data_IF_221000815023
#
_entry.id   IF_221000815023
#
_cell.length_a   1.000
_cell.length_b   1.000
_cell.length_c   1.000
_cell.angle_alpha   90.00
_cell.angle_beta   90.00
_cell.angle_gamma   90.00
#
_symmetry.space_group_name_H-M   'P 1'
#
loop_
_entity.id
_entity.type
_entity.pdbx_description
1 polymer ?
#
# COMPACT_ATOMS: atom_id res chain seq x y z
N UNK A 1 28.32 -5.81 -4.10
CA UNK A 1 27.95 -5.12 -4.23
C UNK A 1 26.55 -4.30 -3.62
N UNK A 2 26.67 -4.32 -2.54
CA UNK A 2 25.33 -3.67 -1.96
C UNK A 2 24.86 -2.44 -1.78
N UNK A 3 25.57 -1.46 -2.20
CA UNK A 3 24.88 -0.04 -2.23
C UNK A 3 24.15 -0.17 -3.44
N UNK A 4 24.43 -0.47 -4.58
CA UNK A 4 23.91 -0.46 -5.84
C UNK A 4 22.61 -1.14 -6.06
N UNK A 5 22.45 -2.35 -5.39
CA UNK A 5 21.05 -2.77 -5.09
C UNK A 5 20.31 -2.24 -4.09
N UNK A 6 20.82 -1.51 -3.48
CA UNK A 6 19.89 -0.34 -2.25
C UNK A 6 19.18 0.38 -2.99
N UNK A 7 19.82 1.30 -4.04
CA UNK A 7 19.59 2.44 -5.12
C UNK A 7 18.59 2.30 -5.47
N UNK A 8 18.81 0.64 -6.30
CA UNK A 8 18.05 0.13 -7.12
C UNK A 8 16.91 -0.02 -6.86
N UNK A 9 16.52 -0.53 -5.93
CA UNK A 9 15.35 -1.36 -5.10
C UNK A 9 14.21 0.23 -4.58
N UNK A 10 15.33 0.91 -3.79
CA UNK A 10 14.63 2.53 -3.49
C UNK A 10 13.86 3.03 -4.83
N UNK A 11 14.89 3.28 -5.37
CA UNK A 11 14.04 4.28 -7.02
C UNK A 11 12.97 2.73 -7.91
N UNK A 12 13.26 1.76 -7.63
CA UNK A 12 11.52 0.97 -7.93
C UNK A 12 10.43 1.28 -7.09
N UNK A 13 10.92 1.40 -5.79
CA UNK A 13 9.86 1.70 -4.80
C UNK A 13 9.42 2.65 -4.75
N UNK A 14 9.86 3.86 -5.71
CA UNK A 14 9.59 5.20 -5.61
C UNK A 14 8.60 5.26 -6.87
N UNK A 15 9.52 4.54 -7.74
CA UNK A 15 8.35 4.85 -9.18
C UNK A 15 7.03 4.17 -8.97
N UNK A 16 7.02 2.83 -7.66
CA UNK A 16 5.90 2.39 -7.84
C UNK A 16 4.66 3.24 -7.27
N UNK A 17 5.49 3.88 -5.83
CA UNK A 17 4.72 5.07 -5.95
C UNK A 17 3.99 5.42 -6.22
N UNK A 18 4.67 6.23 -7.29
CA UNK A 18 3.78 7.12 -8.46
C UNK A 18 2.86 6.76 -9.22
N UNK A 19 3.05 5.05 -9.68
CA UNK A 19 2.24 4.49 -10.32
C UNK A 19 1.00 4.42 -9.63
N UNK A 20 0.96 4.18 -8.40
CA UNK A 20 -0.28 3.88 -7.73
C UNK A 20 -1.02 5.52 -7.34
N UNK A 21 -0.28 6.04 -7.30
CA UNK A 21 -0.69 7.88 -7.55
C UNK A 21 -1.74 8.12 -8.25
N UNK A 22 -0.70 8.05 -9.34
CA UNK A 22 -1.52 8.20 -11.02
C UNK A 22 -2.78 7.65 -11.41
N UNK A 23 -2.97 6.05 -10.79
CA UNK A 23 -3.67 5.34 -10.98
C UNK A 23 -5.14 5.40 -10.28
N UNK A 24 -4.59 5.81 -8.74
CA UNK A 24 -5.59 6.62 -7.92
C UNK A 24 -6.53 7.78 -8.45
N UNK A 25 -5.43 8.66 -8.72
CA UNK A 25 -5.81 10.01 -9.46
C UNK A 25 -6.70 9.76 -10.77
N UNK A 26 -6.54 9.19 -11.83
CA UNK A 26 -6.85 8.78 -13.10
C UNK A 26 -8.46 7.85 -12.50
N UNK A 27 -8.83 7.06 -11.60
CA UNK A 27 -9.44 5.97 -11.41
C UNK A 27 -10.50 7.32 -10.55
N UNK A 28 -10.42 7.52 -9.61
CA UNK A 28 -11.22 8.75 -9.06
C UNK A 28 -11.44 10.31 -10.14
N UNK A 29 -10.88 10.29 -10.75
CA UNK A 29 -11.35 11.34 -12.09
C UNK A 29 -12.27 11.07 -12.96
N UNK A 30 -12.20 9.88 -13.87
CA UNK A 30 -12.89 8.83 -14.73
C UNK A 30 -14.11 8.04 -14.35
N UNK A 31 -14.19 7.91 -12.86
CA UNK A 31 -14.62 6.35 -11.91
C UNK A 31 -15.93 6.91 -12.24
N UNK A 32 -17.14 8.35 -11.90
CA UNK A 32 -18.12 7.91 -12.21
C UNK A 32 -18.31 7.78 -13.74
N UNK A 33 -18.12 7.91 -15.00
CA UNK A 33 -18.58 7.79 -16.27
C UNK A 33 -18.60 6.13 -16.52
N UNK A 34 -17.19 5.30 -15.90
CA UNK A 34 -16.93 4.05 -15.59
C UNK A 34 -18.05 3.35 -15.34
N UNK A 35 -18.36 3.81 -13.84
CA UNK A 35 -19.49 3.14 -13.18
C UNK A 35 -21.02 3.40 -14.03
N UNK A 36 -21.20 4.40 -14.72
CA UNK A 36 -22.30 4.07 -15.47
C UNK A 36 -22.44 3.70 -16.66
N UNK A 37 -21.33 3.53 -17.54
CA UNK A 37 -21.01 2.58 -18.69
C UNK A 37 -20.20 1.18 -18.90
N UNK A 38 -19.61 1.21 -17.80
CA UNK A 38 -18.54 0.37 -17.87
C UNK A 38 -17.87 -0.64 -16.47
N UNK A 39 -19.25 -0.42 -16.01
CA UNK A 39 -19.15 -1.38 -14.17
C UNK A 39 -18.02 -2.48 -13.75
N UNK A 40 -17.93 -3.38 -15.10
CA UNK A 40 -17.20 -4.51 -14.81
C UNK A 40 -15.33 -4.36 -15.03
N UNK A 41 -15.13 -3.48 -15.62
CA UNK A 41 -13.88 -2.61 -16.32
C UNK A 41 -13.42 -2.03 -15.15
N UNK A 42 -14.54 -1.13 -14.00
CA UNK A 42 -13.94 -0.51 -12.90
C UNK A 42 -13.57 -1.39 -12.07
N UNK A 43 -14.46 -2.69 -11.59
CA UNK A 43 -14.19 -3.44 -11.04
C UNK A 43 -12.87 -4.24 -11.17
N UNK A 44 -12.47 -4.08 -12.29
CA UNK A 44 -10.93 -4.80 -12.77
C UNK A 44 -10.05 -3.91 -12.74
N UNK A 45 -9.96 -2.26 -12.34
CA UNK A 45 -9.15 -1.90 -12.04
C UNK A 45 -9.03 -1.80 -10.99
N UNK A 46 -9.75 -1.92 -9.78
CA UNK A 46 -9.68 -1.99 -8.13
C UNK A 46 -8.86 -2.76 -8.22
N UNK A 47 -9.69 -4.50 -8.77
CA UNK A 47 -9.89 -5.37 -7.95
C UNK A 47 -8.03 -6.17 -8.14
N UNK A 48 -7.58 -6.48 -9.82
CA UNK A 48 -6.55 -6.41 -10.32
C UNK A 48 -5.44 -5.60 -10.26
N UNK A 49 -5.76 -3.67 -11.17
CA UNK A 49 -5.18 -2.93 -11.06
C UNK A 49 -4.50 -2.67 -9.78
N UNK A 50 -5.32 -1.96 -9.42
CA UNK A 50 -4.73 -1.02 -8.32
C UNK A 50 -4.30 -1.78 -6.91
N UNK A 51 -4.78 -3.25 -6.54
CA UNK A 51 -4.33 -4.14 -5.55
C UNK A 51 -3.23 -4.63 -6.13
N UNK A 52 -2.87 -4.78 -7.35
CA UNK A 52 -1.92 -5.54 -8.15
C UNK A 52 -0.86 -4.85 -7.57
N UNK A 53 -0.35 -3.34 -8.65
CA UNK A 53 0.18 -2.50 -8.21
C UNK A 53 0.94 -2.10 -7.01
N UNK A 54 -0.36 -2.15 -5.72
CA UNK A 54 -0.14 -2.46 -4.34
C UNK A 54 0.58 -3.40 -3.81
N UNK A 55 0.19 -4.38 -4.33
CA UNK A 55 1.22 -5.89 -3.99
C UNK A 55 2.81 -5.60 -4.10
N UNK A 56 3.24 -5.12 -5.25
CA UNK A 56 4.22 -4.72 -6.01
C UNK A 56 5.26 -3.73 -5.19
N UNK A 57 4.55 -2.73 -5.02
CA UNK A 57 4.72 -1.30 -3.94
C UNK A 57 5.37 -1.94 -2.61
N UNK A 58 4.47 -2.81 -2.08
CA UNK A 58 4.66 -3.22 -0.78
C UNK A 58 5.63 -4.40 -0.86
N UNK A 59 5.81 -4.87 -1.42
CA UNK A 59 6.96 -6.37 -1.56
C UNK A 59 8.23 -5.30 -1.84
N UNK A 60 8.50 -4.30 -2.87
CA UNK A 60 9.51 -3.79 -3.06
C UNK A 60 9.78 -2.86 -2.43
N UNK A 61 9.03 -2.15 -1.20
CA UNK A 61 9.63 -1.67 0.00
C UNK A 61 9.90 -2.44 1.19
N UNK A 62 9.35 -3.33 1.64
CA UNK A 62 9.94 -4.79 2.30
C UNK A 62 11.34 -4.91 1.73
N UNK A 63 11.41 -5.29 0.33
CA UNK A 63 13.01 -5.69 0.10
C UNK A 63 14.08 -4.25 -0.03
N UNK A 64 13.36 -3.15 0.12
CA UNK A 64 14.25 -1.97 0.28
C UNK A 64 14.61 -2.27 1.67
N UNK A 65 13.75 -2.37 2.37
CA UNK A 65 14.25 -2.47 4.03
C UNK A 65 15.23 -3.65 4.84
N UNK A 66 14.77 -4.42 3.75
CA UNK A 66 16.32 -5.97 4.49
C UNK A 66 17.63 -5.58 3.35
N UNK A 67 17.49 -4.71 1.73
CA UNK A 67 18.41 -4.39 1.76
C UNK A 67 19.13 -3.25 2.21
N UNK A 68 18.39 -2.33 3.34
CA UNK A 68 18.89 -1.25 3.98
C UNK A 68 19.73 -1.97 5.20
N UNK A 69 19.03 -3.18 5.52
CA UNK A 69 19.77 -3.91 6.40
C UNK A 69 20.94 -4.42 6.42
N UNK A 70 20.70 -4.92 5.54
CA UNK A 70 22.36 -5.40 5.02
C UNK A 70 23.32 -4.87 5.24
N UNK A 71 22.65 -3.19 4.36
CA UNK A 71 24.16 -1.89 4.00
C UNK A 71 24.14 -1.62 5.48
N UNK A 72 22.96 -1.42 6.04
CA UNK A 72 23.77 -1.00 7.82
C UNK A 72 24.80 -1.55 8.35
N UNK A 73 24.69 -3.12 8.53
CA UNK A 73 25.17 -4.10 8.53
C UNK A 73 26.75 -4.34 8.51
N UNK A 74 26.89 -4.63 7.15
CA UNK A 74 28.50 -4.41 6.78
C UNK A 74 29.01 -3.05 6.38
N UNK A 75 28.34 -1.99 5.59
CA UNK A 75 29.14 -0.89 5.06
C UNK A 75 28.81 -0.43 6.52
N UNK A 76 27.98 0.39 7.02
CA UNK A 76 27.67 1.23 8.49
C UNK A 76 28.32 0.57 10.10
N UNK A 77 28.64 -0.37 10.05
CA UNK A 77 29.06 -0.91 10.94
C UNK A 77 27.82 -1.20 12.14
N UNK A 78 27.16 -1.41 11.85
CA UNK A 78 25.83 -1.52 12.90
C UNK A 78 25.54 -2.68 13.12
N UNK A 79 24.96 -2.92 14.34
CA UNK A 79 24.82 -4.67 14.94
C UNK A 79 23.58 -5.08 13.98
N UNK A 80 23.60 -6.30 13.49
CA UNK A 80 22.57 -7.28 12.61
C UNK A 80 20.89 -7.11 13.71
N UNK A 81 21.05 -6.72 15.01
CA UNK A 81 19.79 -7.05 15.82
C UNK A 81 19.60 -5.11 15.78
N UNK A 82 20.41 -4.44 15.82
CA UNK A 82 20.04 -3.21 15.98
C UNK A 82 19.78 -2.76 14.66
N UNK A 83 20.21 -3.02 13.44
CA UNK A 83 19.53 -2.42 12.11
C UNK A 83 18.44 -3.44 11.76
N UNK A 84 18.01 -4.57 11.94
CA UNK A 84 16.89 -5.29 11.90
C UNK A 84 15.83 -4.15 12.69
N UNK A 85 16.13 -3.86 14.24
CA UNK A 85 15.40 -2.85 14.69
C UNK A 85 14.84 -1.97 14.43
N UNK A 86 15.77 -1.16 13.57
CA UNK A 86 15.62 0.02 12.49
C UNK A 86 14.54 -0.21 11.41
N UNK A 87 14.77 -1.26 10.86
CA UNK A 87 13.97 -1.71 9.21
C UNK A 87 12.36 -1.91 9.82
N UNK A 88 12.53 -2.70 10.61
CA UNK A 88 11.42 -2.87 11.91
C UNK A 88 10.47 -1.65 12.10
N UNK A 89 11.05 -1.02 12.70
CA UNK A 89 10.71 0.13 13.31
C UNK A 89 10.08 1.08 12.13
N UNK A 90 11.00 1.20 11.10
CA UNK A 90 10.17 1.71 9.62
C UNK A 90 9.18 1.30 8.98
N UNK A 91 9.52 0.10 9.01
CA UNK A 91 8.05 -0.38 8.72
C UNK A 91 7.11 -0.53 9.33
N UNK A 92 6.50 -0.52 11.07
CA UNK A 92 5.59 -0.33 11.61
C UNK A 92 5.22 1.46 11.27
N UNK A 93 6.10 2.50 11.04
CA UNK A 93 5.85 3.24 11.17
C UNK A 93 5.25 3.95 9.63
N UNK A 94 5.65 3.06 8.55
CA UNK A 94 5.06 3.05 7.06
C UNK A 94 3.36 2.92 7.02
N UNK A 95 3.58 1.27 7.71
CA UNK A 95 1.81 0.29 8.10
C UNK A 95 0.95 1.36 8.63
N UNK A 96 1.27 2.34 10.08
CA UNK A 96 0.62 3.24 10.90
C UNK A 96 0.27 4.59 9.88
N UNK A 97 1.05 5.01 9.34
CA UNK A 97 1.28 6.30 8.50
C UNK A 97 0.70 5.91 7.21
N UNK A 98 0.17 4.69 6.96
CA UNK A 98 -0.39 4.02 5.47
C UNK A 98 -1.83 3.86 5.93
N UNK A 99 -2.58 3.40 7.37
CA UNK A 99 -3.32 3.26 7.97
C UNK A 99 -3.95 4.52 8.24
N UNK A 100 -3.90 5.37 8.84
CA UNK A 100 -4.51 6.46 8.62
C UNK A 100 -4.30 7.32 7.39
N UNK A 101 -3.62 7.46 6.67
CA UNK A 101 -3.76 8.19 4.98
C UNK A 101 -5.08 7.48 4.32
N UNK A 102 -4.83 6.14 4.41
CA UNK A 102 -5.96 5.48 3.87
C UNK A 102 -7.89 5.36 4.29
N UNK A 103 -7.37 5.69 5.61
CA UNK A 103 -8.91 5.90 6.18
C UNK A 103 -9.53 7.28 6.89
N UNK A 104 -8.61 8.41 6.40
CA UNK A 104 -8.91 9.71 6.69
C UNK A 104 -8.77 10.64 5.61
N UNK A 105 -7.79 10.39 4.67
CA UNK A 105 -7.35 11.60 3.53
C UNK A 105 -7.23 11.01 2.22
N UNK A 106 -7.04 9.39 2.34
CA UNK A 106 -6.71 8.99 0.67
C UNK A 106 -8.07 8.35 0.62
N UNK A 107 -8.96 8.09 1.72
CA UNK A 107 -10.35 7.50 1.43
C UNK A 107 -10.96 7.34 0.31
N UNK A 108 -11.71 8.12 -0.58
CA UNK A 108 -12.16 7.59 -1.39
C UNK A 108 -11.66 7.28 -3.04
N UNK A 109 -10.14 7.77 -2.98
CA UNK A 109 -8.99 6.90 -3.74
C UNK A 109 -8.93 5.81 -3.59
N UNK A 110 -8.82 5.55 -2.18
CA UNK A 110 -7.90 4.26 -1.97
C UNK A 110 -8.98 2.84 -1.28
N UNK A 111 -10.13 3.22 -1.16
CA UNK A 111 -11.05 2.57 -0.69
C UNK A 111 -10.90 1.18 -0.64
N UNK A 112 -10.65 0.58 -1.85
CA UNK A 112 -10.96 -0.54 -2.38
C UNK A 112 -9.08 -1.42 -2.18
N UNK A 113 -8.25 -0.98 -2.12
CA UNK A 113 -6.86 -1.24 -2.07
C UNK A 113 -7.07 -1.89 -0.46
N UNK A 114 -6.79 -3.65 -0.87
CA UNK A 114 -6.73 -4.54 0.68
C UNK A 114 -5.36 -5.49 0.77
N UNK A 115 -4.70 -5.39 -0.44
CA UNK A 115 -3.40 -6.33 -0.36
C UNK A 115 -1.95 -6.09 0.06
N UNK A 116 -1.95 -4.69 0.88
CA UNK A 116 -1.24 -4.06 1.67
C UNK A 116 -0.96 -4.75 2.80
N UNK A 117 -1.79 -4.95 3.31
CA UNK A 117 -1.69 -5.87 4.60
C UNK A 117 -1.46 -7.16 4.38
N UNK A 118 -2.21 -7.98 3.75
CA UNK A 118 -1.78 -9.44 3.08
C UNK A 118 -0.31 -9.33 3.20
N UNK A 119 0.26 -8.78 2.04
CA UNK A 119 1.78 -8.68 1.87
C UNK A 119 2.58 -8.52 3.19
N UNK A 120 2.59 -8.02 3.71
CA UNK A 120 3.11 -7.19 5.06
C UNK A 120 2.89 -8.20 6.19
N UNK A 121 1.90 -9.18 6.28
CA UNK A 121 1.47 -10.29 6.50
C UNK A 121 2.26 -11.48 6.49
N UNK A 122 2.30 -11.63 4.85
CA UNK A 122 2.96 -13.09 4.68
C UNK A 122 4.55 -12.84 4.63
N UNK A 123 5.04 -11.45 4.33
CA UNK A 123 6.53 -10.95 4.51
C UNK A 123 6.87 -11.29 5.89
N UNK A 124 6.11 -10.88 7.24
CA UNK A 124 6.26 -10.84 8.18
C UNK A 124 6.37 -12.41 9.17
N UNK A 125 5.23 -13.23 8.28
CA UNK A 125 5.27 -14.60 8.87
C UNK A 125 6.49 -15.14 8.60
N UNK A 126 6.51 -14.81 6.82
CA UNK A 126 8.23 -15.63 6.41
C UNK A 126 9.32 -15.10 7.16
N UNK A 127 9.23 -14.21 7.92
CA UNK A 127 10.44 -13.76 8.55
C UNK A 127 10.50 -14.00 9.94
N UNK A 128 9.45 -14.18 10.20
CA UNK A 128 9.07 -14.99 11.84
C UNK A 128 9.22 -16.40 11.81
N UNK A 129 8.94 -17.42 10.62
CA UNK A 129 8.84 -18.81 10.68
C UNK A 129 10.71 -18.65 10.21
N UNK A 130 11.85 -18.12 10.04
CA UNK A 130 13.45 -18.48 9.98
C UNK A 130 13.97 -17.77 11.22
N UNK A 131 13.42 -16.76 11.60
CA UNK A 131 14.07 -15.70 12.98
C UNK A 131 14.24 -15.76 14.27
N UNK A 132 12.68 -16.93 14.60
CA UNK A 132 12.38 -16.67 15.72
C UNK A 132 12.55 -18.30 16.43
N UNK A 133 13.33 -17.95 17.77
CA UNK A 133 12.90 -18.63 18.68
C UNK A 133 11.53 -18.76 19.95
N UNK A 134 11.05 -19.64 20.08
CA UNK A 134 10.23 -19.91 20.76
C UNK A 134 10.44 -20.01 22.19
N UNK A 135 11.79 -20.08 22.85
CA UNK A 135 12.26 -20.85 23.55
C UNK A 135 13.23 -19.24 24.29
N UNK A 136 13.74 -18.80 23.45
CA UNK A 136 14.51 -18.02 23.77
C UNK A 136 14.65 -16.52 22.94
N UNK A 137 13.32 -15.92 22.42
CA UNK A 137 12.51 -15.00 21.51
C UNK A 137 13.74 -13.64 21.65
N UNK A 138 14.43 -13.44 20.62
CA UNK A 138 15.06 -12.17 20.65
C UNK A 138 14.26 -10.62 20.69
N UNK A 139 15.00 -9.85 20.46
CA UNK A 139 14.20 -8.37 20.85
C UNK A 139 13.43 -8.48 19.38
N UNK A 140 14.36 -8.48 17.91
CA UNK A 140 13.71 -8.41 16.81
C UNK A 140 12.23 -9.50 16.66
N UNK A 141 12.57 -10.73 17.33
CA UNK A 141 11.44 -11.69 17.29
C UNK A 141 10.30 -11.35 18.02
N UNK A 142 10.18 -10.38 18.83
CA UNK A 142 9.25 -10.24 19.88
C UNK A 142 8.98 -8.74 18.77
N UNK A 143 9.63 -8.60 18.44
CA UNK A 143 8.81 -6.80 17.31
C UNK A 143 8.11 -7.27 15.91
N UNK A 144 8.83 -8.62 15.52
CA UNK A 144 8.39 -8.81 14.63
C UNK A 144 6.37 -9.43 14.94
N UNK A 145 6.70 -10.34 15.91
CA UNK A 145 5.15 -10.88 16.61
C UNK A 145 4.29 -9.94 16.64
N UNK A 146 4.85 -8.94 17.12
CA UNK A 146 4.04 -7.60 17.39
C UNK A 146 3.42 -7.31 16.55
N UNK A 147 4.45 -6.28 15.60
CA UNK A 147 4.17 -6.17 14.24
C UNK A 147 3.18 -6.93 13.21
N UNK A 148 3.36 -8.19 13.63
CA UNK A 148 2.29 -9.09 12.99
C UNK A 148 1.19 -8.85 13.76
N UNK A 149 1.17 -8.67 14.52
CA UNK A 149 -0.50 -8.85 15.19
C UNK A 149 -1.34 -7.25 15.20
N UNK A 150 -0.08 -6.39 15.00
CA UNK A 150 -1.15 -5.51 14.25
C UNK A 150 -1.44 -5.01 13.23
N UNK A 151 -0.61 -5.64 12.03
CA UNK A 151 -1.06 -5.89 10.64
C UNK A 151 -2.08 -6.76 10.31
N UNK A 152 -2.29 -7.91 10.94
CA UNK A 152 -3.68 -8.61 11.10
C UNK A 152 -4.57 -8.33 12.11
N UNK A 153 -4.57 -7.19 13.17
CA UNK A 153 -5.54 -6.15 13.33
C UNK A 153 -6.02 -4.83 12.82
N UNK A 154 -4.88 -4.49 11.69
CA UNK A 154 -5.23 -3.28 11.06
C UNK A 154 -6.24 -3.87 9.51
N UNK A 155 -5.97 -4.79 9.24
CA UNK A 155 -6.84 -5.62 8.05
C UNK A 155 -8.02 -6.03 8.49
N UNK A 156 -7.86 -6.56 9.51
CA UNK A 156 -9.31 -6.66 9.76
C UNK A 156 -10.13 -5.96 9.76
N UNK A 157 -9.84 -4.84 10.71
CA UNK A 157 -10.54 -3.61 10.68
C UNK A 157 -10.75 -2.83 9.29
N UNK A 158 -10.04 -2.87 8.30
CA UNK A 158 -9.78 -2.56 7.00
C UNK A 158 -11.20 -2.77 6.49
N UNK A 159 -10.60 -4.13 6.25
CA UNK A 159 -12.27 -5.07 5.45
C UNK A 159 -13.32 -4.46 6.35
N UNK A 160 -14.02 -4.62 7.50
CA UNK A 160 -14.88 -4.06 8.24
C UNK A 160 -15.40 -2.59 7.72
N UNK A 161 -14.58 -1.75 7.73
CA UNK A 161 -14.15 -0.17 7.40
C UNK A 161 -14.58 -0.34 5.98
N UNK A 162 -14.51 -0.96 5.09
CA UNK A 162 -14.32 -0.99 3.94
C UNK A 162 -16.14 -1.25 3.47
N UNK A 163 -16.57 -2.57 3.99
CA UNK A 163 -17.21 -3.54 3.53
C UNK A 163 -18.99 -2.21 4.34
N UNK A 164 -18.38 -1.56 5.57
CA UNK A 164 -19.29 -0.64 6.16
C UNK A 164 -19.40 0.44 5.53
N UNK A 165 -18.81 1.06 4.59
CA UNK A 165 -18.57 2.48 3.86
C UNK A 165 -19.17 2.51 2.30
N UNK A 166 -19.09 0.86 2.12
CA UNK A 166 -19.49 0.58 0.64
C UNK A 166 -20.92 -0.01 0.73
N UNK A 167 -21.55 -0.23 2.32
CA UNK A 167 -22.95 -0.17 2.24
C UNK A 167 -23.53 0.75 2.54
N UNK A 168 -22.63 1.78 3.64
CA UNK A 168 -23.76 3.39 3.89
C UNK A 168 -23.03 4.48 3.04
N UNK A 169 -22.10 4.23 2.25
CA UNK A 169 -21.44 5.55 1.98
C UNK A 169 -20.96 5.35 0.12
N UNK A 170 -21.98 4.66 -0.40
CA UNK A 170 -20.86 4.10 -1.98
C UNK A 170 -20.82 5.27 -2.52
N UNK A 171 -19.56 5.02 -3.60
CA UNK A 171 -19.07 6.39 -4.23
C UNK A 171 -19.84 7.21 -5.02
N UNK A 172 -20.64 6.42 -6.03
CA UNK A 172 -21.29 6.89 -6.49
C UNK A 172 -22.85 7.12 -6.74
N UNK A 173 -22.98 7.26 -5.47
CA UNK A 173 -24.47 7.55 -5.26
C UNK A 173 -25.31 8.94 -6.16
N UNK A 174 -26.46 8.64 -6.85
CA UNK A 174 -26.96 9.61 -7.51
C UNK A 174 -26.32 9.92 -8.63
N UNK A 175 -25.43 9.12 -9.32
CA UNK A 175 -24.49 9.78 -10.24
C UNK A 175 -25.41 9.11 -11.59
N UNK A 176 -25.68 7.40 -11.04
CA UNK A 176 -26.43 7.23 -12.73
C UNK A 176 -27.69 7.91 -13.35
N UNK A 177 -28.20 8.72 -12.54
CA UNK A 177 -29.38 9.73 -12.90
C UNK A 177 -29.07 11.44 -13.42
N UNK A 178 -27.75 11.20 -13.24
CA UNK A 178 -27.53 12.67 -13.61
C UNK A 178 -26.88 12.45 -14.87
N UNK A 179 -26.84 13.64 -16.09
CA UNK A 179 -25.63 13.50 -16.83
C UNK A 179 -24.67 13.81 -16.49
N UNK A 180 -23.38 12.03 -16.89
CA UNK A 180 -21.90 12.00 -16.34
C UNK A 180 -21.04 12.87 -17.40
N UNK A 181 -20.08 13.70 -17.26
CA UNK A 181 -19.18 14.03 -18.27
C UNK A 181 -18.45 13.14 -18.98
N UNK A 182 -18.54 13.23 -20.40
CA UNK A 182 -17.52 12.30 -21.16
C UNK A 182 -16.51 12.37 -20.70
N UNK A 183 -15.07 11.10 -21.16
CA UNK A 183 -14.40 11.64 -21.05
C UNK A 183 -13.37 12.69 -21.81
N UNK A 184 -13.84 12.99 -22.73
CA UNK A 184 -13.06 13.73 -23.40
C UNK A 184 -13.28 15.25 -23.04
N UNK A 185 -14.89 15.16 -22.46
CA UNK A 185 -15.20 16.82 -21.80
C UNK A 185 -14.32 16.83 -20.66
N UNK A 186 -14.02 15.91 -19.92
CA UNK A 186 -13.24 16.30 -18.52
C UNK A 186 -12.00 16.38 -18.71
N UNK A 187 -10.89 15.42 -20.05
CA UNK A 187 -9.86 15.93 -20.59
C UNK A 187 -9.78 17.14 -21.06
N UNK A 188 -10.55 17.97 -21.57
CA UNK A 188 -10.70 19.02 -21.89
C UNK A 188 -10.98 20.40 -20.74
N UNK A 189 -11.40 20.20 -19.84
CA UNK A 189 -11.55 20.74 -18.35
C UNK A 189 -10.37 20.51 -17.49
N UNK A 190 -9.52 19.27 -17.80
CA UNK A 190 -8.12 19.79 -17.32
C UNK A 190 -7.09 20.25 -17.94
N UNK A 191 -7.17 20.10 -19.26
CA UNK A 191 -6.22 21.26 -20.10
C UNK A 191 -6.73 22.64 -19.87
N UNK A 192 -8.08 22.98 -19.61
CA UNK A 192 -8.26 24.54 -19.41
C UNK A 192 -7.66 25.10 -17.85
N UNK A 193 -7.42 24.13 -17.18
CA UNK A 193 -6.97 24.55 -15.68
C UNK A 193 -5.02 24.91 -15.60
N UNK A 194 -4.77 23.65 -16.82
CA UNK A 194 -3.25 23.75 -16.78
C UNK A 194 -2.56 24.48 -17.69
N UNK A 195 -3.19 25.28 -18.45
CA UNK A 195 -3.37 26.72 -19.52
C UNK A 195 -3.25 27.78 -18.96
#
# INVERSE_FOLDING_TARGET
MMIPGLIVLALVAFTNYLMVFFSCYGLHTYGAWLNKYHRVDLWCLRVLVQNGICVYTTWTTIATLINFNIVLSYEAGVSISDGGTVCLSILLTEVITWFILENFVLEKHVRYILTIYPVVIMALAGNMTKNYDSTAPSRNGVFIAVLLAVACTTFVVRVALVIWRHLKQPLYRGQNTKEVMSPIEIAEKQRKIFS
#
